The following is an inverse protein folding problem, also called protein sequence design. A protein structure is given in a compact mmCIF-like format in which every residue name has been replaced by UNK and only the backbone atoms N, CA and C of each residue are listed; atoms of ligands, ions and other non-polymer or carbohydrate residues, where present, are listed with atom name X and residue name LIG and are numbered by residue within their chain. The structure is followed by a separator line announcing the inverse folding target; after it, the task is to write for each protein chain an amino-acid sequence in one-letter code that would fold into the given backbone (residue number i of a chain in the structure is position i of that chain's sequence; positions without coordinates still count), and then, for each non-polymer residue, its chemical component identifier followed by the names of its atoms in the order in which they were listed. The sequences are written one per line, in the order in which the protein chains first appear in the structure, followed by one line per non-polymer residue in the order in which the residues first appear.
data_IF_775639162200
#
_entry.id   IF_775639162200
#
_cell.length_a   1.000
_cell.length_b   1.000
_cell.length_c   1.000
_cell.angle_alpha   90.00
_cell.angle_beta   90.00
_cell.angle_gamma   90.00
#
_symmetry.space_group_name_H-M   'P 1'
#
loop_
_entity.id
_entity.type
_entity.pdbx_description
1 polymer ?
#
# COMPACT_ATOMS: atom_id res chain seq x y z
N UNK A 1 1.54 20.67 6.67
CA UNK A 1 0.62 20.56 7.69
C UNK A 1 1.24 21.89 8.06
N UNK A 2 0.22 22.85 8.52
CA UNK A 2 0.82 24.23 8.88
C UNK A 2 -0.01 23.95 10.83
N UNK A 3 -1.02 23.42 11.04
CA UNK A 3 -2.09 23.84 12.13
C UNK A 3 -2.82 22.28 12.34
N UNK A 4 -2.06 21.48 13.36
CA UNK A 4 -2.59 20.25 13.58
C UNK A 4 -3.18 20.01 14.88
N UNK A 5 -4.29 19.83 14.18
CA UNK A 5 -4.98 19.06 16.02
C UNK A 5 -5.33 17.53 15.68
N UNK A 6 -4.96 17.21 16.88
CA UNK A 6 -5.09 15.76 16.75
C UNK A 6 -6.24 15.17 18.39
N UNK A 7 -7.54 14.44 17.70
CA UNK A 7 -8.42 14.40 18.21
C UNK A 7 -8.16 12.77 18.87
N UNK A 8 -7.75 12.09 18.21
CA UNK A 8 -7.28 10.62 18.88
C UNK A 8 -5.91 10.44 18.07
N UNK A 9 -5.35 10.59 19.00
CA UNK A 9 -3.44 9.99 18.53
C UNK A 9 -3.42 8.23 18.19
N UNK A 10 -4.60 7.85 18.81
CA UNK A 10 -4.71 6.11 18.87
C UNK A 10 -4.66 5.89 17.28
N UNK A 11 -5.42 6.53 16.60
CA UNK A 11 -5.74 6.25 15.38
C UNK A 11 -4.81 7.16 14.22
N UNK A 12 -4.16 7.06 14.69
CA UNK A 12 -3.16 7.89 13.85
C UNK A 12 -1.80 6.76 13.27
N UNK A 13 -1.47 7.21 11.89
CA UNK A 13 -0.71 6.00 10.93
C UNK A 13 0.51 6.22 11.85
N UNK A 14 1.21 4.80 11.83
CA UNK A 14 2.50 4.34 12.43
C UNK A 14 3.53 5.64 11.53
N UNK A 15 3.37 5.31 10.40
CA UNK A 15 4.40 6.70 9.72
C UNK A 15 4.38 7.87 10.28
N UNK A 16 3.61 8.37 10.45
CA UNK A 16 3.17 9.97 10.95
C UNK A 16 2.99 9.83 12.58
N UNK A 17 3.16 8.91 13.36
CA UNK A 17 3.17 9.33 14.85
C UNK A 17 4.39 7.79 15.52
N UNK A 18 4.56 8.13 17.17
CA UNK A 18 5.81 7.68 17.69
C UNK A 18 5.08 6.93 18.86
N UNK A 19 5.70 6.28 19.52
CA UNK A 19 5.18 5.13 20.21
C UNK A 19 5.04 6.27 21.53
N UNK A 20 4.93 7.53 22.06
CA UNK A 20 4.46 8.05 23.30
C UNK A 20 2.93 8.40 22.44
N UNK A 21 2.20 8.26 21.27
CA UNK A 21 1.09 9.03 21.01
C UNK A 21 1.10 10.26 20.17
N UNK A 22 2.59 11.01 20.59
CA UNK A 22 2.49 12.08 19.51
C UNK A 22 2.40 11.81 17.99
N UNK A 23 1.62 13.05 17.44
CA UNK A 23 1.80 13.02 15.98
C UNK A 23 3.04 14.19 15.08
N UNK A 24 4.00 13.95 14.94
CA UNK A 24 4.62 14.98 13.91
C UNK A 24 4.19 15.23 12.86
N UNK A 25 3.43 16.72 12.70
CA UNK A 25 3.39 17.48 11.12
C UNK A 25 3.91 17.32 10.33
N UNK A 26 5.44 17.47 10.68
CA UNK A 26 6.29 16.83 8.75
C UNK A 26 6.19 15.83 8.62
N UNK A 27 6.12 14.45 9.57
CA UNK A 27 6.28 12.88 9.15
C UNK A 27 4.76 12.62 8.52
N UNK A 28 3.89 13.06 9.04
CA UNK A 28 2.51 13.19 8.38
C UNK A 28 2.32 13.50 7.14
N UNK A 29 3.28 14.55 7.13
CA UNK A 29 3.45 15.03 5.60
C UNK A 29 3.67 14.22 4.66
N UNK A 30 4.94 14.12 5.09
CA UNK A 30 5.78 13.02 4.48
C UNK A 30 5.15 11.30 4.03
N UNK A 31 4.32 11.08 5.35
CA UNK A 31 3.19 10.10 4.93
C UNK A 31 2.32 10.35 4.07
N UNK A 32 1.99 11.30 4.35
CA UNK A 32 0.43 11.66 3.38
C UNK A 32 0.75 11.81 1.71
N UNK A 33 2.56 12.25 1.20
CA UNK A 33 2.36 12.54 -0.14
C UNK A 33 3.58 11.15 -0.22
N UNK A 34 3.92 10.63 0.65
CA UNK A 34 4.23 9.04 -0.27
C UNK A 34 2.70 7.93 -0.28
N UNK A 35 1.66 8.05 0.49
CA UNK A 35 0.63 7.26 -0.43
C UNK A 35 0.23 7.38 -1.77
N UNK A 36 0.74 8.29 -2.66
CA UNK A 36 0.36 8.82 -4.03
C UNK A 36 1.12 7.79 -4.76
N UNK A 37 0.51 7.69 -6.29
CA UNK A 37 1.69 7.22 -7.29
C UNK A 37 2.81 7.84 -6.99
N UNK A 38 3.35 7.29 -7.38
CA UNK A 38 5.37 7.37 -7.53
C UNK A 38 5.47 8.12 -9.13
N UNK A 39 5.94 9.05 -9.50
CA UNK A 39 6.24 9.75 -10.20
C UNK A 39 7.13 8.91 -11.64
N UNK A 40 7.60 7.75 -11.20
CA UNK A 40 8.22 6.78 -11.77
C UNK A 40 7.42 5.40 -12.65
N UNK A 41 5.85 5.44 -11.79
CA UNK A 41 4.75 4.28 -12.47
C UNK A 41 4.82 4.58 -13.81
N UNK A 42 4.56 3.50 -14.36
CA UNK A 42 4.42 2.90 -15.78
C UNK A 42 2.80 3.27 -16.17
N UNK A 43 2.53 3.88 -16.68
CA UNK A 43 1.40 4.86 -16.93
C UNK A 43 0.84 5.76 -16.46
N UNK A 44 1.66 6.34 -15.56
CA UNK A 44 1.32 7.77 -14.87
C UNK A 44 0.27 8.63 -15.69
N UNK A 45 0.90 9.19 -16.96
CA UNK A 45 0.21 9.94 -17.97
C UNK A 45 -1.46 9.73 -18.02
N UNK A 46 -1.25 8.67 -18.19
CA UNK A 46 -2.76 8.07 -18.07
C UNK A 46 -3.87 7.80 -17.27
N UNK A 47 -3.39 7.52 -16.14
CA UNK A 47 -4.01 7.89 -14.84
C UNK A 47 -4.05 9.30 -14.28
N UNK A 48 -3.41 10.39 -14.79
CA UNK A 48 -3.29 11.80 -14.45
C UNK A 48 -4.46 12.20 -14.91
N UNK A 49 -3.92 11.96 -16.30
CA UNK A 49 -5.02 12.44 -17.42
C UNK A 49 -6.92 12.57 -16.99
N UNK A 50 -6.34 10.83 -17.12
CA UNK A 50 -8.18 9.47 -16.67
C UNK A 50 -8.89 10.71 -15.24
N UNK A 51 -8.01 11.48 -14.80
CA UNK A 51 -8.14 11.83 -13.32
C UNK A 51 -8.12 13.25 -13.61
N UNK A 52 -7.72 14.13 -14.75
CA UNK A 52 -7.93 15.54 -14.96
C UNK A 52 -7.04 15.69 -14.10
N UNK A 53 -5.62 15.80 -13.67
CA UNK A 53 -4.63 15.63 -12.50
C UNK A 53 -3.71 16.51 -13.11
N UNK A 54 -2.91 17.39 -12.94
CA UNK A 54 -1.71 17.49 -13.30
C UNK A 54 -0.62 16.83 -12.84
N UNK A 55 -0.80 16.56 -11.63
CA UNK A 55 0.56 15.89 -10.88
C UNK A 55 0.21 14.43 -9.71
N UNK A 56 0.86 13.87 -9.17
CA UNK A 56 0.32 13.01 -8.27
C UNK A 56 -0.13 13.35 -6.87
N UNK A 57 0.18 14.41 -6.77
CA UNK A 57 -0.40 14.93 -5.24
C UNK A 57 -1.77 15.75 -5.57
N UNK A 58 -1.89 16.39 -6.91
CA UNK A 58 -3.75 16.41 -6.77
C UNK A 58 -4.49 15.59 -7.49
N UNK A 59 -3.79 14.64 -7.71
CA UNK A 59 -4.28 13.05 -8.03
C UNK A 59 -4.44 12.57 -6.60
N UNK A 60 -3.78 12.69 -5.77
CA UNK A 60 -4.14 12.30 -4.21
C UNK A 60 -4.88 12.71 -3.40
N UNK A 61 -4.81 14.02 -3.05
CA UNK A 61 -6.19 14.83 -2.89
C UNK A 61 -7.49 14.86 -3.53
N UNK A 62 -7.41 14.76 -4.66
CA UNK A 62 -8.49 14.92 -5.36
C UNK A 62 -9.38 13.32 -5.03
N UNK A 63 -8.55 12.46 -5.41
CA UNK A 63 -9.04 10.80 -4.72
C UNK A 63 -9.60 10.75 -3.37
N UNK A 64 -9.07 11.70 -2.36
CA UNK A 64 -9.42 11.89 -0.75
C UNK A 64 -8.11 10.68 0.21
N UNK A 65 -6.99 10.22 -1.02
CA UNK A 65 -5.85 9.14 -0.70
C UNK A 65 -6.21 7.81 -0.21
N UNK A 66 -7.54 7.64 -0.60
CA UNK A 66 -7.97 6.33 -0.63
C UNK A 66 -7.14 4.83 -1.40
N UNK A 67 -6.70 4.34 -0.58
CA UNK A 67 -6.43 2.84 -1.38
C UNK A 67 -6.93 1.49 -0.34
N UNK A 68 -5.95 0.49 -0.37
CA UNK A 68 -5.91 -0.80 -0.24
C UNK A 68 -5.41 -1.16 0.55
N UNK A 69 -4.80 -0.17 1.38
CA UNK A 69 -3.32 -0.90 2.29
C UNK A 69 -3.84 -0.33 3.35
N UNK A 70 -4.64 0.04 3.87
CA UNK A 70 -5.04 0.90 5.09
C UNK A 70 -6.76 1.36 5.03
N UNK A 71 -7.10 2.26 6.45
CA UNK A 71 -8.37 2.95 6.34
C UNK A 71 -8.24 4.61 6.18
N UNK A 72 -7.17 5.11 6.07
CA UNK A 72 -6.89 6.11 6.20
C UNK A 72 -7.52 7.19 5.11
N UNK A 73 -7.90 8.06 5.02
CA UNK A 73 -8.53 9.34 4.34
C UNK A 73 -7.94 9.98 4.17
N UNK A 74 -8.58 11.39 3.42
CA UNK A 74 -8.14 12.87 3.38
C UNK A 74 -9.97 13.71 3.25
N UNK A 75 -10.36 13.65 4.03
CA UNK A 75 -11.73 14.26 4.22
C UNK A 75 -12.05 15.59 4.05
N UNK A 76 -11.73 16.60 2.80
CA UNK A 76 -12.26 18.06 3.06
C UNK A 76 -12.84 18.46 3.92
N UNK A 77 -12.92 19.85 4.81
CA UNK A 77 -13.60 20.30 5.64
C UNK A 77 -15.25 20.93 4.98
N UNK A 78 -16.24 20.50 5.07
CA UNK A 78 -17.50 20.72 4.92
C UNK A 78 -17.71 19.14 3.42
N UNK A 79 -17.11 18.66 3.40
CA UNK A 79 -17.56 17.25 2.41
C UNK A 79 -18.33 16.71 3.24
N UNK A 80 -19.43 15.97 3.03
CA UNK A 80 -20.47 15.31 3.93
C UNK A 80 -20.12 13.96 3.00
N UNK A 81 -19.18 13.56 3.73
CA UNK A 81 -18.92 11.64 3.35
C UNK A 81 -18.64 11.03 4.32
N UNK A 82 -18.66 9.69 4.35
CA UNK A 82 -18.07 8.91 5.28
C UNK A 82 -17.53 7.47 4.94
N UNK A 83 -16.37 7.31 5.62
CA UNK A 83 -15.34 6.27 4.98
C UNK A 83 -16.47 4.71 4.37
N UNK A 84 -17.24 4.23 5.45
CA UNK A 84 -18.06 3.35 5.06
C UNK A 84 -19.18 3.33 3.36
N UNK A 85 -19.19 4.75 2.90
CA UNK A 85 -20.03 4.29 1.63
C UNK A 85 -18.49 4.69 0.92
N UNK A 86 -17.34 5.08 0.65
CA UNK A 86 -16.54 5.62 0.00
C UNK A 86 -15.36 4.48 -0.27
N UNK A 87 -14.77 3.44 0.73
CA UNK A 87 -13.72 2.51 0.88
C UNK A 87 -13.95 1.13 -0.13
N UNK A 88 -12.57 1.19 -0.67
CA UNK A 88 -12.57 -0.16 -1.77
C UNK A 88 -12.44 -1.42 -0.83
N UNK A 89 -12.75 -1.78 0.10
CA UNK A 89 -13.04 -3.01 0.74
C UNK A 89 -14.57 -3.51 0.49
N UNK A 90 -15.26 -2.51 0.53
CA UNK A 90 -16.80 -2.72 1.07
C UNK A 90 -17.86 -2.31 -0.22
N UNK A 91 -17.32 -1.52 -1.20
CA UNK A 91 -17.82 -0.89 -1.83
C UNK A 91 -16.97 -1.23 -3.55
N UNK A 92 -17.79 -1.34 -4.27
CA UNK A 92 -16.99 -2.16 -5.97
C UNK A 92 -17.16 -0.80 -6.43
N UNK A 93 -15.38 -1.07 -7.62
CA UNK A 93 -14.69 -0.16 -8.56
C UNK A 93 -14.52 -0.63 -9.71
N UNK A 94 -13.71 0.17 -10.60
CA UNK A 94 -13.15 -0.34 -11.74
C UNK A 94 -11.94 0.66 -11.60
N UNK A 95 -10.63 0.06 -11.52
CA UNK A 95 -9.82 0.64 -11.55
C UNK A 95 -9.37 1.63 -12.76
N UNK A 96 -8.99 2.84 -12.77
CA UNK A 96 -8.26 3.31 -13.85
C UNK A 96 -9.19 4.16 -14.06
N UNK A 97 -10.48 4.35 -13.55
CA UNK A 97 -11.46 4.95 -14.03
C UNK A 97 -12.90 5.73 -13.25
N UNK A 98 -13.03 7.13 -13.09
CA UNK A 98 -13.96 7.36 -12.27
C UNK A 98 -15.00 6.99 -12.19
N UNK A 99 -15.69 6.37 -10.99
CA UNK A 99 -17.04 5.90 -11.16
C UNK A 99 -18.02 6.76 -9.99
N UNK A 100 -17.24 7.75 -9.40
CA UNK A 100 -17.69 8.59 -8.69
C UNK A 100 -17.05 10.08 -8.58
N UNK A 101 -18.18 11.10 -8.50
CA UNK A 101 -17.48 12.37 -8.21
C UNK A 101 -17.99 13.04 -7.13
N UNK A 102 -17.70 13.71 -6.26
CA UNK A 102 -18.62 14.62 -4.99
C UNK A 102 -19.36 15.63 -5.69
N UNK A 103 -20.62 16.26 -5.21
CA UNK A 103 -21.76 17.50 -5.41
C UNK A 103 -20.81 18.37 -6.18
N UNK A 104 -19.54 18.80 -5.37
CA UNK A 104 -18.73 19.38 -5.73
C UNK A 104 -18.07 19.56 -6.96
N UNK A 105 -18.20 18.51 -7.53
CA UNK A 105 -17.02 17.98 -8.57
C UNK A 105 -15.66 18.01 -9.10
N UNK A 106 -14.93 18.40 -7.31
CA UNK A 106 -14.09 18.42 -7.69
C UNK A 106 -13.27 17.38 -7.12
N UNK A 107 -13.95 16.06 -6.23
CA UNK A 107 -13.23 15.07 -6.00
C UNK A 107 -13.78 13.74 -6.96
N UNK A 108 -12.90 12.61 -6.65
CA UNK A 108 -13.67 11.81 -7.77
C UNK A 108 -12.60 10.47 -6.92
N UNK A 109 -13.67 9.22 -7.21
CA UNK A 109 -13.16 8.06 -7.02
C UNK A 109 -12.87 7.83 -8.16
N UNK A 110 -11.59 7.59 -7.79
CA UNK A 110 -10.97 6.04 -8.85
C UNK A 110 -10.37 4.50 -8.15
N UNK A 111 -10.65 3.89 -9.03
CA UNK A 111 -10.09 2.56 -8.31
C UNK A 111 -8.43 2.75 -7.77
N UNK A 112 -8.11 2.00 -6.56
CA UNK A 112 -7.13 1.49 -5.55
C UNK A 112 -5.74 2.06 -6.23
N UNK A 113 -5.50 1.43 -7.85
CA UNK A 113 -4.04 1.72 -8.16
C UNK A 113 -3.99 3.54 -8.46
N UNK A 114 -5.09 3.95 -8.33
CA UNK A 114 -4.60 5.63 -7.91
C UNK A 114 -3.77 5.81 -6.49
N UNK A 115 -3.36 5.00 -5.74
CA UNK A 115 -2.75 5.39 -4.76
C UNK A 115 -1.82 4.14 -4.40
N UNK A 116 -1.53 3.54 -5.15
CA UNK A 116 -0.88 2.33 -4.55
C UNK A 116 0.64 2.47 -5.77
N UNK A 117 1.60 1.76 -4.30
CA UNK A 117 3.13 2.47 -4.33
C UNK A 117 3.64 1.52 -5.52
N UNK A 118 4.89 1.44 -5.77
CA UNK A 118 5.77 1.29 -6.62
C UNK A 118 5.77 1.69 -8.43
N UNK A 119 6.30 1.21 -9.09
CA UNK A 119 6.72 2.05 -10.29
C UNK A 119 5.77 0.86 -11.60
N UNK A 120 5.76 -0.47 -11.08
CA UNK A 120 5.54 -1.48 -12.23
C UNK A 120 4.07 -0.82 -12.80
N UNK A 121 3.03 -1.23 -14.12
CA UNK A 121 1.82 -0.84 -14.72
C UNK A 121 1.39 -2.15 -13.51
N UNK A 122 0.45 -1.64 -12.54
CA UNK A 122 -0.54 -2.54 -11.78
C UNK A 122 -1.96 -1.76 -11.67
N UNK A 123 -2.81 -2.65 -11.69
CA UNK A 123 -4.34 -2.61 -11.35
C UNK A 123 -5.02 -3.54 -10.28
N UNK A 124 -5.97 -2.47 -10.00
CA UNK A 124 -6.80 -3.72 -8.67
C UNK A 124 -8.23 -4.22 -9.36
N UNK A 125 -8.75 -5.45 -9.05
CA UNK A 125 -10.05 -5.98 -10.00
C UNK A 125 -10.61 -6.37 -8.58
N UNK A 126 -11.28 -6.02 -8.10
CA UNK A 126 -12.51 -6.63 -7.54
C UNK A 126 -13.31 -7.92 -8.31
N UNK A 127 -12.88 -9.35 -7.46
CA UNK A 127 -13.27 -10.48 -8.21
C UNK A 127 -14.56 -11.05 -6.71
N UNK A 128 -15.14 -11.50 -7.43
CA UNK A 128 -16.74 -11.94 -6.22
C UNK A 128 -16.55 -11.39 -4.95
N UNK A 129 -16.60 -10.05 -5.08
CA UNK A 129 -16.33 -8.92 -3.50
C UNK A 129 -14.84 -9.40 -2.70
N UNK A 130 -13.83 -9.98 -3.61
CA UNK A 130 -12.11 -10.20 -3.11
C UNK A 130 -11.89 -9.03 -4.11
N UNK A 131 -10.66 -8.37 -3.58
CA UNK A 131 -9.54 -7.44 -4.19
C UNK A 131 -7.98 -8.25 -4.62
N UNK A 132 -7.62 -8.29 -5.58
CA UNK A 132 -6.73 -8.44 -6.31
C UNK A 132 -6.31 -7.86 -7.09
N UNK A 133 -4.60 -7.36 -6.73
CA UNK A 133 -3.88 -6.75 -6.85
C UNK A 133 -3.14 -7.77 -8.78
N UNK A 134 -3.19 -6.97 -9.76
CA UNK A 134 -3.01 -7.66 -11.08
C UNK A 134 -1.69 -6.29 -11.40
N UNK A 135 -0.30 -7.25 -11.56
CA UNK A 135 0.83 -6.69 -12.00
C UNK A 135 1.07 -6.77 -13.61
N UNK A 136 2.10 -6.01 -14.30
CA UNK A 136 2.31 -5.84 -15.41
C UNK A 136 3.74 -6.02 -15.05
N UNK A 137 4.78 -6.09 -16.51
CA UNK A 137 5.60 -6.04 -16.65
C UNK A 137 6.43 -4.44 -16.87
N UNK A 138 7.53 -4.16 -16.72
CA UNK A 138 8.12 -2.88 -17.22
C UNK A 138 8.92 -3.08 -18.81
N UNK A 139 9.10 -4.22 -18.70
CA UNK A 139 10.17 -5.17 -20.07
C UNK A 139 9.63 -5.53 -20.77
N UNK A 140 9.81 -5.65 -22.35
CA UNK A 140 9.28 -6.67 -23.61
C UNK A 140 9.73 -7.70 -22.98
N UNK A 141 10.33 -8.41 -21.70
CA UNK A 141 10.85 -9.67 -21.51
C UNK A 141 9.95 -10.28 -20.71
N UNK A 142 9.18 -9.81 -20.24
CA UNK A 142 8.21 -9.95 -18.95
C UNK A 142 8.74 -10.76 -18.18
N UNK A 143 9.56 -10.55 -17.27
CA UNK A 143 10.23 -11.00 -16.21
C UNK A 143 9.52 -11.57 -14.97
N UNK A 144 9.06 -10.24 -14.70
CA UNK A 144 8.36 -9.72 -13.53
C UNK A 144 7.60 -10.35 -12.95
N UNK A 145 6.55 -10.79 -13.94
CA UNK A 145 5.63 -11.41 -13.26
C UNK A 145 5.79 -13.02 -12.84
N UNK A 146 7.03 -13.60 -13.63
CA UNK A 146 7.32 -14.86 -13.63
C UNK A 146 8.23 -15.21 -12.13
N UNK A 147 8.82 -13.90 -12.08
CA UNK A 147 9.69 -13.58 -10.81
C UNK A 147 8.87 -13.99 -9.30
N UNK A 148 7.64 -12.73 -9.46
CA UNK A 148 6.84 -12.81 -8.53
C UNK A 148 6.13 -14.18 -7.77
N UNK A 149 6.14 -15.43 -9.02
CA UNK A 149 5.75 -16.63 -9.24
C UNK A 149 6.58 -17.64 -8.20
N UNK A 150 7.84 -17.43 -9.04
CA UNK A 150 8.85 -18.26 -8.80
C UNK A 150 9.22 -17.70 -6.94
N UNK A 151 8.84 -16.42 -6.36
CA UNK A 151 9.57 -16.31 -5.05
C UNK A 151 8.29 -16.54 -4.33
N UNK A 152 7.15 -16.75 -4.53
CA UNK A 152 5.94 -16.94 -3.83
C UNK A 152 5.90 -19.14 -4.24
N UNK A 153 6.41 -19.26 -4.63
CA UNK A 153 6.59 -20.96 -4.93
C UNK A 153 7.76 -21.04 -3.73
N UNK A 154 8.87 -20.43 -3.53
CA UNK A 154 9.89 -20.51 -2.67
C UNK A 154 9.22 -20.15 -1.58
N UNK A 155 8.76 -19.27 -1.30
CA UNK A 155 8.28 -19.06 -0.20
C UNK A 155 7.17 -20.35 0.47
N UNK A 156 6.62 -20.87 -0.17
CA UNK A 156 5.60 -21.63 -0.03
C UNK A 156 6.27 -23.27 0.67
N UNK A 157 7.61 -23.49 -0.16
CA UNK A 157 8.19 -24.27 0.54
C UNK A 157 9.05 -24.25 1.90
N UNK A 158 9.30 -22.89 2.10
CA UNK A 158 10.35 -22.80 3.33
C UNK A 158 9.44 -21.60 4.45
N UNK A 159 8.30 -21.34 4.26
CA UNK A 159 7.80 -20.36 5.36
C UNK A 159 6.27 -21.31 5.74
N UNK A 160 6.00 -21.02 6.87
CA UNK A 160 4.13 -21.32 7.38
C UNK A 160 3.15 -21.21 6.47
N UNK A 161 2.27 -21.84 6.67
CA UNK A 161 0.91 -21.67 5.77
C UNK A 161 0.89 -19.83 6.42
N UNK A 162 0.45 -19.38 5.26
CA UNK A 162 -0.50 -17.73 6.14
C UNK A 162 0.98 -16.85 5.57
N UNK A 163 2.00 -17.26 5.69
CA UNK A 163 3.30 -15.92 6.25
C UNK A 163 3.87 -16.00 4.85
N UNK A 164 2.87 -16.14 3.96
CA UNK A 164 3.24 -15.34 2.49
C UNK A 164 2.15 -15.06 1.70
N UNK A 165 2.34 -13.81 0.27
CA UNK A 165 1.48 -13.87 -0.16
C UNK A 165 1.48 -14.81 -1.60
N UNK A 166 0.52 -15.57 -1.62
CA UNK A 166 0.38 -16.47 -2.81
C UNK A 166 0.22 -15.69 -4.39
N UNK A 167 0.85 -15.93 -5.03
CA UNK A 167 0.90 -15.59 -6.50
C UNK A 167 0.80 -16.40 -7.76
N UNK A 168 0.04 -16.24 -8.64
CA UNK A 168 -0.53 -16.64 -9.53
C UNK A 168 0.09 -15.65 -11.02
N UNK A 169 -0.06 -16.37 -12.35
CA UNK A 169 0.07 -16.00 -13.55
C UNK A 169 -1.18 -15.81 -14.28
N UNK A 170 -1.91 -15.09 -14.97
CA UNK A 170 -2.42 -14.64 -15.85
C UNK A 170 -2.39 -14.27 -17.03
N UNK A 171 -2.91 -14.22 -17.75
CA UNK A 171 -2.68 -13.49 -19.58
C UNK A 171 -3.76 -12.06 -19.16
N UNK A 172 -3.49 -10.72 -19.64
CA UNK A 172 -3.84 -9.58 -19.97
C UNK A 172 -4.63 -9.81 -21.09
N UNK A 173 -5.30 -8.42 -21.41
CA UNK A 173 -6.26 -8.61 -22.86
C UNK A 173 -5.11 -8.14 -24.38
N UNK A 174 -3.97 -7.93 -23.57
CA UNK A 174 -2.90 -8.29 -25.04
C UNK A 174 -1.70 -9.47 -24.73
N UNK A 175 -2.82 -10.46 -24.07
CA UNK A 175 -1.83 -11.75 -23.77
C UNK A 175 -0.55 -12.38 -23.30
N UNK A 176 -0.09 -10.64 -22.75
CA UNK A 176 0.86 -10.76 -21.79
C UNK A 176 0.90 -11.30 -20.68
N UNK A 177 2.01 -11.67 -20.20
CA UNK A 177 1.72 -12.59 -18.63
C UNK A 177 1.68 -11.41 -17.80
N UNK A 178 0.74 -11.60 -16.71
CA UNK A 178 0.82 -10.39 -15.42
C UNK A 178 0.36 -11.61 -13.77
N UNK A 179 1.24 -10.81 -12.82
CA UNK A 179 1.45 -11.53 -11.81
C UNK A 179 -0.13 -11.06 -11.10
N UNK A 180 -0.73 -12.10 -10.32
CA UNK A 180 -1.91 -11.80 -9.75
C UNK A 180 -1.58 -12.41 -8.05
N UNK A 181 -2.51 -11.47 -7.23
CA UNK A 181 -2.67 -11.65 -6.08
C UNK A 181 -3.50 -11.67 -5.05
N UNK A 182 -3.88 -11.99 -4.27
CA UNK A 182 -5.09 -11.34 -3.63
C UNK A 182 -4.78 -10.77 -2.36
N UNK A 183 -5.35 -9.42 -2.07
CA UNK A 183 -5.21 -7.95 -0.72
C UNK A 183 -5.30 -9.28 0.02
N UNK A 184 -4.22 -9.27 0.89
CA UNK A 184 -4.13 -9.43 2.28
C UNK A 184 -4.18 -8.55 3.14
N UNK A 185 -4.79 -7.46 3.03
CA UNK A 185 -5.13 -6.34 3.77
C UNK A 185 -6.91 -6.16 3.74
N UNK A 186 -7.76 -6.13 4.89
CA UNK A 186 -9.12 -5.64 4.72
C UNK A 186 -9.51 -4.78 5.61
N UNK A 187 -10.59 -4.78 6.00
CA UNK A 187 -11.27 -3.27 6.33
C UNK A 187 -10.78 -2.99 7.87
N UNK A 188 -10.23 -4.35 9.09
CA UNK A 188 -9.66 -4.15 10.17
C UNK A 188 -8.03 -4.36 10.71
N UNK A 189 -7.71 -4.31 9.16
CA UNK A 189 -6.14 -4.22 9.25
C UNK A 189 -5.70 -3.33 7.93
N UNK A 190 -4.18 -2.68 8.72
CA UNK A 190 -3.50 -2.10 7.83
C UNK A 190 -1.93 -2.77 7.48
N UNK A 191 -1.57 -2.15 6.32
CA UNK A 191 -0.13 -2.74 5.73
C UNK A 191 1.04 -1.53 6.40
N UNK A 192 1.86 -2.01 7.46
CA UNK A 192 3.11 -0.70 7.47
C UNK A 192 4.05 -1.20 7.27
N UNK A 193 5.09 -0.35 6.49
CA UNK A 193 6.14 -0.60 5.57
C UNK A 193 7.12 -0.48 7.11
N UNK A 194 8.69 -1.24 6.97
CA UNK A 194 9.02 -1.74 8.19
C UNK A 194 10.07 -0.22 8.43
N UNK A 195 10.51 0.73 7.79
CA UNK A 195 10.54 1.58 7.73
C UNK A 195 9.75 2.68 8.71
N UNK A 196 8.46 2.80 8.93
CA UNK A 196 7.45 3.17 9.22
C UNK A 196 7.63 2.75 10.72
N UNK A 197 7.08 1.21 10.86
CA UNK A 197 7.67 0.74 12.17
C UNK A 197 8.88 1.33 13.22
N UNK A 198 9.65 0.88 12.44
CA UNK A 198 11.41 1.57 13.41
C UNK A 198 10.81 2.54 13.75
N UNK A 199 10.22 3.82 12.62
CA UNK A 199 10.52 5.18 12.75
C UNK A 199 9.43 5.70 14.23
N UNK A 200 7.96 4.71 14.10
CA UNK A 200 7.22 4.63 15.46
C UNK A 200 8.21 4.65 16.64
N UNK A 201 8.83 3.19 16.69
CA UNK A 201 8.95 2.68 17.32
C UNK A 201 10.52 3.87 18.36
N UNK A 202 11.10 4.87 17.60
CA UNK A 202 12.51 5.57 17.52
C UNK A 202 13.25 4.60 18.18
N UNK A 203 13.53 3.58 17.05
CA UNK A 203 14.31 2.62 17.44
C UNK A 203 15.96 2.94 17.31
N UNK A 204 17.00 2.86 18.23
CA UNK A 204 18.27 3.24 18.17
C UNK A 204 19.00 2.89 17.07
N UNK A 205 19.40 4.24 16.24
CA UNK A 205 19.87 3.59 14.72
C UNK A 205 21.68 3.61 15.01
N UNK A 206 22.16 2.94 16.20
CA UNK A 206 22.91 1.98 16.59
C UNK A 206 23.31 0.72 16.76
N UNK A 207 22.03 0.64 16.21
CA UNK A 207 22.30 -1.08 16.45
C UNK A 207 21.62 -1.41 14.80
N UNK A 208 21.74 -2.53 14.08
CA UNK A 208 21.10 -2.62 12.94
C UNK A 208 19.87 -2.74 12.31
N UNK A 209 18.94 -1.83 11.47
CA UNK A 209 17.70 -2.22 10.90
C UNK A 209 16.95 -3.52 11.76
N UNK A 210 17.67 -4.67 11.36
CA UNK A 210 17.23 -6.24 11.65
C UNK A 210 17.18 -6.12 13.09
N UNK A 211 18.45 -6.02 14.02
CA UNK A 211 18.31 -5.99 15.28
C UNK A 211 16.99 -5.00 16.13
N UNK A 212 16.98 -3.59 15.25
CA UNK A 212 16.06 -2.88 15.95
C UNK A 212 14.63 -3.73 15.62
N UNK A 213 14.21 -4.12 14.62
CA UNK A 213 12.94 -4.92 14.00
C UNK A 213 12.43 -5.86 14.92
N UNK A 214 13.68 -6.91 14.91
CA UNK A 214 13.75 -7.79 16.05
C UNK A 214 13.02 -7.62 17.38
N UNK A 215 13.83 -6.62 18.26
CA UNK A 215 13.54 -6.10 19.53
C UNK A 215 12.22 -5.48 19.50
N UNK A 216 11.67 -4.68 18.39
CA UNK A 216 10.47 -4.28 18.49
C UNK A 216 9.40 -5.13 18.62
N UNK A 217 9.10 -6.09 17.41
CA UNK A 217 8.19 -7.60 17.28
C UNK A 217 8.55 -8.15 18.84
N UNK A 218 9.79 -8.59 19.33
CA UNK A 218 9.66 -8.81 20.69
C UNK A 218 8.88 -8.02 21.93
N UNK A 219 9.03 -6.83 21.82
CA UNK A 219 8.33 -6.18 22.32
C UNK A 219 6.50 -5.70 22.33
N UNK A 220 6.27 -6.58 21.36
CA UNK A 220 4.89 -6.01 21.02
C UNK A 220 4.58 -7.71 21.15
N UNK A 221 5.30 -8.50 21.75
CA UNK A 221 4.91 -9.87 22.50
C UNK A 221 4.81 -10.79 21.41
N UNK A 222 5.64 -11.25 20.08
CA UNK A 222 5.54 -11.46 18.98
C UNK A 222 6.72 -13.02 19.51
N UNK A 223 6.30 -14.01 19.95
CA UNK A 223 7.02 -15.05 20.01
C UNK A 223 7.85 -15.76 18.84
N UNK A 224 8.95 -15.79 18.95
CA UNK A 224 9.72 -16.36 17.81
C UNK A 224 10.31 -14.99 16.65
N UNK A 225 10.28 -13.80 16.66
CA UNK A 225 9.94 -12.92 16.42
C UNK A 225 11.53 -12.46 15.42
N UNK A 226 12.95 -12.92 16.28
CA UNK A 226 13.94 -13.51 15.57
C UNK A 226 13.73 -14.86 14.53
N UNK A 227 13.70 -15.43 14.63
CA UNK A 227 13.14 -16.61 13.84
C UNK A 227 12.64 -15.94 12.55
N UNK A 228 11.76 -15.69 12.55
CA UNK A 228 10.64 -15.09 11.43
C UNK A 228 11.38 -14.00 10.53
N UNK A 229 12.15 -13.14 11.42
CA UNK A 229 12.84 -11.80 10.43
C UNK A 229 14.18 -12.65 10.24
N UNK A 230 14.79 -13.68 10.53
CA UNK A 230 15.78 -14.26 10.30
C UNK A 230 15.77 -15.23 8.77
N UNK A 231 14.36 -15.74 8.61
CA UNK A 231 14.11 -16.56 7.65
C UNK A 231 13.84 -15.66 6.54
N UNK A 232 13.13 -14.14 6.90
CA UNK A 232 12.87 -13.51 5.89
C UNK A 232 14.33 -12.69 5.03
N UNK A 233 15.29 -12.18 5.97
CA UNK A 233 16.30 -12.20 5.72
C UNK A 233 16.85 -13.01 4.68
N UNK A 234 17.16 -14.06 4.88
CA UNK A 234 17.67 -15.11 4.08
C UNK A 234 16.84 -15.98 2.81
N UNK A 235 15.79 -15.24 3.22
CA UNK A 235 14.56 -15.20 1.50
C UNK A 235 15.16 -14.18 0.64
N UNK A 236 15.34 -12.64 1.15
CA UNK A 236 15.69 -12.05 0.56
C UNK A 236 17.21 -11.88 0.15
N UNK A 237 18.39 -12.30 0.31
CA UNK A 237 19.64 -12.80 0.33
C UNK A 237 19.37 -13.80 -1.04
N UNK A 238 18.78 -14.57 -0.78
CA UNK A 238 18.65 -15.46 -1.63
C UNK A 238 18.02 -15.42 -3.33
N UNK A 239 17.41 -14.53 -3.61
CA UNK A 239 17.15 -13.76 -4.29
C UNK A 239 15.52 -13.78 -5.08
N UNK A 240 14.76 -13.26 -3.95
CA UNK A 240 13.45 -12.81 -3.85
C UNK A 240 13.34 -11.86 -4.44
N UNK A 241 14.42 -11.14 -4.09
CA UNK A 241 14.75 -9.66 -4.86
C UNK A 241 14.97 -9.50 -6.59
#
# INVERSE_FOLDING_TARGET
VHDLEVYDASNAPWGASVADGSVDPMQLSWWIFHRGVPTGRVGLSAILCGAGCADPASLLFKTLALNLSDQYWIRPEGLVLAWGDINYFENPYVDGRPDWTAQDGVHVRMGPGSATSGQLAKRWECREGKNFLVKGSSSSDCHEPWAELLASELCRTVLPEGAWVPYSIEKDSSGQPVSVCECFVDKDTEFVVLDDVVRHFDAPIETSLHEAYVGILEGLGLKDARAAVDRELVIDFLGAN
#
